data_IF_727803637731
#
_entry.id   IF_727803637731
#
_cell.length_a   1.000
_cell.length_b   1.000
_cell.length_c   1.000
_cell.angle_alpha   90.00
_cell.angle_beta   90.00
_cell.angle_gamma   90.00
#
_symmetry.space_group_name_H-M   'P 1'
#
loop_
_entity.id
_entity.type
_entity.pdbx_description
1 polymer ?
#
# COMPACT_ATOMS: atom_id res chain seq x y z
N UNK A 1 56.33 -85.52 -30.41
CA UNK A 1 57.22 -84.22 -29.81
C UNK A 1 56.48 -84.01 -28.79
N UNK A 2 57.03 -83.84 -27.65
CA UNK A 2 56.96 -83.27 -26.25
C UNK A 2 56.20 -81.93 -26.45
N UNK A 3 55.16 -81.42 -25.87
CA UNK A 3 55.27 -80.14 -25.34
C UNK A 3 56.24 -79.37 -24.57
N UNK A 4 56.95 -78.59 -24.61
CA UNK A 4 58.15 -78.29 -23.69
C UNK A 4 57.50 -77.41 -22.70
N UNK A 5 56.74 -77.58 -21.40
CA UNK A 5 55.74 -77.24 -20.33
C UNK A 5 56.48 -76.14 -19.58
N UNK A 6 56.64 -74.67 -19.89
CA UNK A 6 57.26 -73.84 -18.89
C UNK A 6 58.57 -73.33 -18.81
N UNK A 7 59.10 -72.64 -20.04
CA UNK A 7 60.46 -71.99 -19.45
C UNK A 7 60.05 -70.73 -18.91
N UNK A 8 60.78 -70.64 -17.80
CA UNK A 8 60.77 -69.57 -16.78
C UNK A 8 62.22 -68.76 -17.86
N UNK A 9 62.10 -67.73 -18.40
CA UNK A 9 63.33 -67.37 -19.45
C UNK A 9 64.09 -66.75 -18.57
N UNK A 10 64.11 -66.41 -17.47
CA UNK A 10 64.81 -65.21 -16.85
C UNK A 10 64.78 -65.29 -15.43
N UNK A 11 65.48 -65.79 -14.43
CA UNK A 11 65.10 -65.41 -12.53
C UNK A 11 66.03 -64.61 -12.84
N UNK A 12 65.89 -63.31 -12.60
CA UNK A 12 67.14 -62.14 -11.84
C UNK A 12 67.50 -62.39 -10.62
N UNK A 13 68.57 -62.48 -10.26
CA UNK A 13 69.35 -63.38 -9.28
C UNK A 13 68.85 -62.97 -8.06
N UNK A 14 68.66 -63.50 -6.67
CA UNK A 14 68.04 -63.34 -5.65
C UNK A 14 69.30 -61.84 -5.14
N UNK A 15 69.61 -61.04 -5.06
CA UNK A 15 70.21 -60.05 -3.97
C UNK A 15 69.37 -58.78 -4.16
N UNK A 16 70.01 -58.39 -2.40
CA UNK A 16 69.08 -57.52 -1.91
C UNK A 16 69.73 -56.07 -3.53
N UNK A 17 68.62 -55.31 -3.73
CA UNK A 17 68.48 -54.47 -4.63
C UNK A 17 67.99 -53.42 -3.93
N UNK A 18 69.05 -52.24 -3.90
CA UNK A 18 68.70 -50.57 -3.01
C UNK A 18 68.87 -49.43 -3.94
N UNK A 19 67.36 -48.92 -4.28
CA UNK A 19 67.02 -48.05 -5.35
C UNK A 19 68.07 -46.91 -5.19
N UNK A 20 68.42 -46.56 -5.94
CA UNK A 20 69.28 -44.89 -6.03
C UNK A 20 70.84 -45.55 -6.36
N UNK A 21 71.38 -46.75 -6.17
CA UNK A 21 73.16 -47.06 -6.02
C UNK A 21 72.99 -47.74 -7.27
N UNK A 22 72.27 -49.12 -7.46
CA UNK A 22 72.59 -49.74 -8.26
C UNK A 22 71.27 -49.76 -9.63
N UNK A 23 72.55 -49.76 -11.03
CA UNK A 23 72.04 -49.55 -12.25
C UNK A 23 70.59 -51.15 -12.62
N UNK A 24 68.97 -50.44 -12.51
CA UNK A 24 68.43 -51.49 -12.71
C UNK A 24 69.24 -52.71 -14.00
N UNK A 25 68.86 -53.76 -14.18
CA UNK A 25 69.12 -54.75 -15.12
C UNK A 25 68.60 -54.19 -16.28
N UNK A 26 69.19 -53.96 -17.31
CA UNK A 26 69.22 -53.62 -18.62
C UNK A 26 67.67 -54.04 -19.32
N UNK A 27 66.82 -55.34 -18.99
CA UNK A 27 65.97 -55.89 -19.27
C UNK A 27 64.74 -55.18 -18.69
N UNK A 28 64.49 -54.36 -17.32
CA UNK A 28 63.85 -53.80 -16.65
C UNK A 28 63.77 -51.89 -17.42
N UNK A 29 63.49 -51.82 -18.72
CA UNK A 29 63.63 -50.56 -19.30
C UNK A 29 62.12 -49.90 -18.37
N UNK A 30 62.80 -48.80 -18.19
CA UNK A 30 61.38 -47.74 -17.39
C UNK A 30 60.77 -47.06 -18.69
N UNK A 31 59.68 -48.18 -18.74
CA UNK A 31 58.27 -47.74 -19.64
C UNK A 31 57.44 -48.00 -17.93
N UNK A 32 56.95 -46.89 -17.14
CA UNK A 32 56.36 -46.73 -15.87
C UNK A 32 57.12 -46.57 -14.97
N UNK A 33 56.94 -45.34 -14.32
CA UNK A 33 58.09 -45.17 -13.26
C UNK A 33 57.60 -45.66 -11.79
N UNK A 34 56.68 -46.95 -12.28
CA UNK A 34 56.16 -47.40 -10.61
C UNK A 34 56.98 -48.27 -9.86
N UNK A 35 58.28 -48.70 -10.27
CA UNK A 35 59.66 -49.20 -9.80
C UNK A 35 60.58 -48.20 -9.10
N UNK A 36 60.29 -47.31 -9.28
CA UNK A 36 60.75 -45.96 -8.76
C UNK A 36 60.40 -45.48 -6.99
N UNK A 37 58.99 -45.87 -6.64
CA UNK A 37 58.15 -46.16 -5.39
C UNK A 37 58.69 -46.97 -4.79
N UNK A 38 59.16 -48.05 -4.96
CA UNK A 38 59.80 -49.28 -4.37
C UNK A 38 61.06 -49.28 -4.03
N UNK A 39 61.71 -48.48 -2.97
CA UNK A 39 63.02 -48.18 -2.29
C UNK A 39 64.30 -49.57 -2.12
N UNK A 40 63.14 -50.63 -2.28
CA UNK A 40 64.16 -51.87 -2.06
C UNK A 40 63.14 -53.18 -2.29
N UNK A 41 63.67 -54.00 -2.96
CA UNK A 41 63.21 -54.84 -2.93
C UNK A 41 63.79 -56.33 -2.90
N UNK A 42 63.66 -57.55 -2.85
CA UNK A 42 64.73 -58.83 -3.04
C UNK A 42 65.31 -59.49 -3.90
N UNK A 43 63.87 -59.43 -5.04
CA UNK A 43 64.42 -59.72 -6.33
C UNK A 43 63.23 -59.32 -7.01
N UNK A 44 63.38 -59.26 -8.41
CA UNK A 44 62.59 -59.53 -9.48
C UNK A 44 62.76 -60.19 -10.77
N UNK A 45 61.02 -60.86 -10.74
CA UNK A 45 60.84 -61.96 -11.87
C UNK A 45 59.98 -61.54 -12.73
N UNK A 46 60.65 -61.58 -14.08
CA UNK A 46 59.89 -61.62 -15.22
C UNK A 46 59.24 -62.71 -15.43
N UNK A 47 58.02 -62.72 -15.50
CA UNK A 47 57.13 -64.19 -15.94
C UNK A 47 56.49 -64.74 -17.25
N UNK A 48 56.81 -65.47 -18.64
CA UNK A 48 55.79 -65.42 -19.34
C UNK A 48 54.78 -66.62 -19.20
N UNK A 49 53.69 -66.40 -19.16
CA UNK A 49 52.11 -67.30 -18.54
C UNK A 49 52.14 -67.92 -20.02
N UNK A 50 52.10 -69.73 -20.16
CA UNK A 50 51.45 -70.04 -20.83
C UNK A 50 50.16 -69.53 -21.51
N UNK A 51 50.11 -69.45 -22.89
CA UNK A 51 49.06 -68.52 -24.09
C UNK A 51 49.08 -67.35 -23.66
N UNK A 52 50.03 -66.63 -22.70
CA UNK A 52 49.80 -64.90 -22.58
C UNK A 52 50.98 -64.15 -23.77
N UNK A 53 50.62 -62.95 -24.28
CA UNK A 53 52.03 -62.80 -25.26
C UNK A 53 52.18 -61.68 -24.26
N UNK A 54 51.66 -61.31 -22.75
CA UNK A 54 52.89 -59.96 -22.34
C UNK A 54 53.05 -60.89 -20.98
N UNK A 55 54.22 -60.47 -20.74
CA UNK A 55 55.06 -60.89 -19.64
C UNK A 55 54.04 -60.32 -18.16
N UNK A 56 54.59 -60.42 -17.20
CA UNK A 56 53.77 -60.50 -16.00
C UNK A 56 55.54 -60.05 -15.11
N UNK A 57 55.42 -58.61 -14.60
CA UNK A 57 56.98 -58.92 -13.41
C UNK A 57 56.36 -59.28 -11.88
N UNK A 58 56.56 -60.13 -11.33
CA UNK A 58 56.84 -60.31 -9.93
C UNK A 58 57.80 -59.75 -8.91
N UNK A 59 57.65 -58.97 -8.12
CA UNK A 59 58.84 -58.71 -7.00
C UNK A 59 58.53 -59.38 -5.99
N UNK A 60 59.76 -60.08 -5.11
CA UNK A 60 59.72 -60.58 -4.50
C UNK A 60 60.46 -59.49 -2.99
N UNK A 61 59.51 -59.16 -1.96
CA UNK A 61 60.06 -58.19 -1.11
C UNK A 61 60.18 -59.22 0.38
N UNK A 62 60.75 -58.72 1.59
CA UNK A 62 61.35 -59.29 2.44
C UNK A 62 59.55 -59.00 3.46
N UNK A 63 59.40 -59.49 4.15
CA UNK A 63 57.99 -59.20 5.09
C UNK A 63 57.99 -58.04 5.85
N UNK A 64 59.43 -57.50 6.30
CA UNK A 64 59.45 -56.78 6.77
C UNK A 64 58.85 -55.06 5.55
N UNK A 65 59.92 -55.05 4.42
CA UNK A 65 59.22 -53.63 3.96
C UNK A 65 58.10 -53.78 3.00
N UNK A 66 57.07 -55.28 2.79
CA UNK A 66 56.33 -55.33 2.45
C UNK A 66 54.99 -54.31 3.86
N UNK A 67 55.12 -54.95 4.95
CA UNK A 67 54.44 -54.17 5.87
C UNK A 67 54.86 -52.66 6.11
N UNK A 68 56.12 -52.42 5.59
CA UNK A 68 56.25 -50.84 5.53
C UNK A 68 55.84 -49.90 4.69
N UNK A 69 55.53 -51.09 3.15
CA UNK A 69 55.28 -50.00 2.20
C UNK A 69 53.30 -49.89 2.11
N UNK A 70 52.36 -51.36 3.58
CA UNK A 70 51.12 -50.98 2.94
C UNK A 70 51.07 -50.49 4.42
N UNK A 71 51.97 -49.69 5.39
CA UNK A 71 51.96 -48.89 6.71
C UNK A 71 52.29 -47.38 5.45
N UNK A 72 53.13 -47.26 4.71
CA UNK A 72 52.32 -46.08 4.14
C UNK A 72 51.71 -45.40 3.40
N UNK A 73 51.05 -46.72 2.38
CA UNK A 73 50.08 -46.77 1.61
C UNK A 73 48.75 -46.22 2.55
N UNK A 74 48.34 -46.96 4.29
CA UNK A 74 47.63 -46.68 4.94
C UNK A 74 47.51 -45.20 5.55
N UNK A 75 48.83 -45.05 5.64
CA UNK A 75 49.22 -43.54 6.22
C UNK A 75 48.59 -42.39 5.15
N UNK A 76 49.33 -43.11 3.90
CA UNK A 76 48.99 -41.67 2.84
C UNK A 76 47.66 -41.58 2.42
N UNK A 77 46.58 -43.04 2.56
CA UNK A 77 45.06 -42.84 2.40
C UNK A 77 44.62 -42.63 3.37
N UNK A 78 44.70 -42.04 4.86
CA UNK A 78 44.51 -41.39 5.63
C UNK A 78 44.30 -39.80 5.83
N UNK A 79 45.65 -39.72 4.82
CA UNK A 79 46.26 -37.88 4.91
C UNK A 79 45.25 -37.38 3.90
N UNK A 80 44.89 -38.42 2.71
CA UNK A 80 43.88 -38.30 1.94
C UNK A 80 42.72 -37.71 2.08
N UNK A 81 42.10 -38.84 3.17
CA UNK A 81 41.04 -38.99 3.33
C UNK A 81 40.78 -37.30 4.51
N UNK A 82 41.66 -37.21 5.50
CA UNK A 82 41.15 -36.15 5.77
C UNK A 82 41.55 -34.74 5.38
N UNK A 83 42.52 -34.52 4.02
CA UNK A 83 42.19 -33.31 3.50
C UNK A 83 40.94 -33.35 2.38
N UNK A 84 40.54 -34.14 2.23
CA UNK A 84 39.27 -33.94 2.17
C UNK A 84 38.21 -33.75 2.60
N UNK A 85 38.00 -34.39 4.08
CA UNK A 85 37.13 -33.78 5.30
C UNK A 85 37.51 -32.69 5.24
N UNK A 86 38.65 -31.91 5.82
CA UNK A 86 38.93 -30.56 5.89
C UNK A 86 38.56 -29.06 5.07
N UNK A 87 38.69 -29.93 3.85
CA UNK A 87 38.12 -29.19 2.43
C UNK A 87 36.77 -28.93 2.48
N UNK A 88 35.80 -30.07 2.64
CA UNK A 88 34.54 -30.46 2.61
C UNK A 88 33.91 -29.32 4.03
N UNK A 89 34.95 -29.67 5.09
CA UNK A 89 34.35 -29.45 6.50
C UNK A 89 34.80 -26.89 5.54
N UNK A 90 35.69 -26.67 5.12
CA UNK A 90 36.38 -25.52 5.02
C UNK A 90 34.56 -24.94 3.93
N UNK A 91 34.38 -25.86 2.89
CA UNK A 91 33.34 -25.33 2.18
C UNK A 91 31.66 -25.24 2.99
N UNK A 92 31.80 -26.32 4.15
CA UNK A 92 30.67 -26.07 4.79
C UNK A 92 30.66 -24.69 5.44
N UNK A 93 31.37 -24.82 6.28
CA UNK A 93 31.72 -23.42 6.60
C UNK A 93 31.57 -21.54 5.95
N UNK A 94 32.17 -21.73 4.75
CA UNK A 94 31.93 -20.91 4.10
C UNK A 94 30.52 -20.64 3.56
N UNK A 95 29.87 -21.88 3.32
CA UNK A 95 28.47 -21.71 2.70
C UNK A 95 27.34 -21.62 4.33
N UNK A 96 27.72 -21.71 5.40
CA UNK A 96 26.88 -21.42 6.67
C UNK A 96 26.90 -19.96 6.65
N UNK A 97 28.23 -19.37 6.56
CA UNK A 97 28.54 -17.97 7.10
C UNK A 97 28.02 -16.79 5.77
N UNK A 98 27.63 -17.36 4.64
CA UNK A 98 27.17 -17.13 3.25
C UNK A 98 25.69 -17.10 3.72
N UNK A 99 24.77 -17.91 4.39
CA UNK A 99 23.33 -18.43 4.27
C UNK A 99 23.43 -17.41 5.61
N UNK A 100 23.79 -17.27 6.59
CA UNK A 100 23.89 -16.52 7.94
C UNK A 100 23.83 -14.90 7.49
N UNK A 101 24.85 -14.70 6.56
CA UNK A 101 24.64 -13.17 6.06
C UNK A 101 23.23 -12.98 5.11
N UNK A 102 23.00 -13.89 4.31
CA UNK A 102 21.61 -13.51 3.66
C UNK A 102 20.65 -13.59 4.05
N UNK A 103 20.41 -14.13 5.59
CA UNK A 103 19.31 -14.18 6.44
C UNK A 103 19.07 -12.74 7.23
N UNK A 104 20.45 -12.31 7.75
CA UNK A 104 20.16 -11.04 8.43
C UNK A 104 20.09 -10.01 7.08
N UNK A 105 20.73 -9.93 6.16
CA UNK A 105 20.02 -8.94 5.20
C UNK A 105 18.44 -9.21 4.68
N UNK A 106 17.91 -10.45 4.89
CA UNK A 106 16.21 -10.90 4.35
C UNK A 106 15.60 -10.44 5.86
N UNK A 107 16.07 -10.34 7.04
CA UNK A 107 15.37 -9.85 8.25
C UNK A 107 15.41 -8.06 8.68
N UNK A 108 16.51 -7.73 8.24
CA UNK A 108 16.43 -5.71 7.55
C UNK A 108 15.55 -5.74 6.79
N UNK A 109 15.40 -6.44 5.64
CA UNK A 109 14.54 -5.97 4.83
C UNK A 109 12.87 -5.94 4.88
N UNK A 110 12.89 -7.27 5.85
CA UNK A 110 11.36 -7.30 6.55
C UNK A 110 11.15 -6.54 7.60
N UNK A 111 12.09 -6.24 8.65
CA UNK A 111 12.13 -5.12 9.77
C UNK A 111 11.58 -3.69 8.67
N UNK A 112 12.02 -2.97 7.35
CA UNK A 112 12.07 -2.18 6.70
C UNK A 112 10.70 -2.16 6.34
N UNK A 113 9.84 -3.28 5.90
CA UNK A 113 8.59 -3.73 4.96
C UNK A 113 7.73 -3.61 6.49
N UNK A 114 8.02 -3.78 7.38
CA UNK A 114 7.15 -3.93 8.32
C UNK A 114 6.99 -2.36 9.33
N UNK A 115 8.15 -1.33 9.27
CA UNK A 115 8.30 -0.03 9.38
C UNK A 115 7.13 0.56 8.29
N UNK A 116 7.64 0.03 7.35
CA UNK A 116 6.25 0.88 5.93
C UNK A 116 5.03 0.55 6.37
N UNK A 117 4.73 -0.42 6.39
CA UNK A 117 3.19 -1.41 6.35
C UNK A 117 2.46 -0.37 8.13
N UNK A 118 3.32 -0.59 9.04
CA UNK A 118 3.16 -0.07 10.07
C UNK A 118 2.67 1.50 9.58
N UNK A 119 3.38 2.67 9.26
CA UNK A 119 3.62 3.77 8.77
C UNK A 119 2.18 3.83 7.55
N UNK A 120 1.75 2.74 6.76
CA UNK A 120 0.86 2.91 6.40
C UNK A 120 -0.15 3.28 6.54
N UNK A 121 -0.51 1.78 7.85
CA UNK A 121 -1.69 1.66 8.73
C UNK A 121 -2.21 2.69 9.29
N UNK A 122 -1.44 3.14 9.93
CA UNK A 122 -1.51 4.76 10.71
C UNK A 122 -1.32 5.84 9.94
N UNK A 123 -1.69 5.92 8.33
CA UNK A 123 -2.47 7.33 7.55
C UNK A 123 -3.22 6.64 7.15
N UNK A 124 -3.78 5.31 6.37
CA UNK A 124 -5.14 4.98 6.42
C UNK A 124 -5.78 5.55 7.61
N UNK A 125 -5.78 4.64 8.97
CA UNK A 125 -6.51 4.93 9.80
C UNK A 125 -6.72 6.67 10.10
N UNK A 126 -5.77 7.29 10.11
CA UNK A 126 -6.05 9.22 10.39
C UNK A 126 -7.50 9.62 9.10
N UNK A 127 -7.17 8.76 7.92
CA UNK A 127 -7.84 8.98 6.78
C UNK A 127 -9.39 8.60 6.84
N UNK A 128 -9.64 7.24 7.42
CA UNK A 128 -10.83 6.68 8.12
C UNK A 128 -11.51 7.46 9.23
N UNK A 129 -10.84 8.23 9.91
CA UNK A 129 -11.50 8.81 11.24
C UNK A 129 -11.73 10.39 10.37
N UNK A 130 -11.24 10.94 9.62
CA UNK A 130 -11.41 12.29 8.91
C UNK A 130 -12.88 12.00 8.22
N UNK A 131 -12.97 11.10 7.70
CA UNK A 131 -13.85 10.33 6.55
C UNK A 131 -14.81 10.30 7.85
N UNK A 132 -14.77 9.45 8.73
CA UNK A 132 -15.87 9.42 9.88
C UNK A 132 -16.44 10.64 10.33
N UNK A 133 -15.60 11.58 10.60
CA UNK A 133 -16.01 13.40 10.60
C UNK A 133 -16.48 13.76 9.86
N UNK A 134 -16.04 13.99 8.93
CA UNK A 134 -16.98 14.80 7.57
C UNK A 134 -18.32 14.18 7.05
N UNK A 135 -18.46 12.42 7.27
CA UNK A 135 -19.24 12.06 7.34
C UNK A 135 -20.62 12.46 8.34
N UNK A 136 -20.23 12.61 9.16
CA UNK A 136 -20.95 13.13 10.39
C UNK A 136 -21.08 14.49 10.27
N UNK A 137 -20.40 15.55 9.72
CA UNK A 137 -20.45 16.90 9.46
C UNK A 137 -21.58 17.02 8.14
N UNK A 138 -21.29 16.09 7.29
CA UNK A 138 -22.32 16.00 6.42
C UNK A 138 -23.77 15.71 6.60
N UNK A 139 -24.15 14.70 7.45
CA UNK A 139 -25.21 14.15 8.22
C UNK A 139 -26.09 15.62 8.63
N UNK A 140 -25.35 16.22 10.09
CA UNK A 140 -25.92 17.28 10.78
C UNK A 140 -26.32 18.49 9.32
N UNK A 141 -25.26 18.65 8.60
CA UNK A 141 -25.82 19.73 7.50
C UNK A 141 -27.07 19.21 7.01
N UNK A 142 -27.21 18.09 6.40
CA UNK A 142 -28.63 17.61 5.67
C UNK A 142 -29.92 17.52 6.36
N UNK A 143 -29.23 17.58 7.94
CA UNK A 143 -30.45 17.56 8.74
C UNK A 143 -31.23 19.18 9.32
N UNK A 144 -30.15 19.90 9.12
CA UNK A 144 -30.25 21.70 9.73
C UNK A 144 -30.71 22.08 8.08
N UNK A 145 -30.00 21.42 6.86
CA UNK A 145 -31.15 21.93 5.22
C UNK A 145 -32.60 21.44 5.50
N UNK A 146 -32.88 20.22 5.89
CA UNK A 146 -33.99 19.75 5.98
C UNK A 146 -35.26 20.37 6.82
N UNK A 147 -34.66 21.05 8.03
CA UNK A 147 -35.09 21.91 8.75
C UNK A 147 -35.41 23.42 8.65
N UNK A 148 -34.30 23.84 8.05
CA UNK A 148 -34.54 25.23 6.68
C UNK A 148 -35.70 24.92 6.02
N UNK A 149 -35.71 23.95 4.97
CA UNK A 149 -36.78 23.46 3.86
C UNK A 149 -38.45 23.95 4.23
N UNK A 150 -38.32 23.07 5.47
CA UNK A 150 -39.29 23.08 6.43
C UNK A 150 -39.86 24.58 7.34
N UNK A 151 -38.92 25.05 7.66
CA UNK A 151 -39.58 26.77 8.18
C UNK A 151 -39.67 27.95 7.11
N UNK A 152 -39.07 27.65 5.78
CA UNK A 152 -38.88 27.81 4.43
C UNK A 152 -40.50 27.53 4.23
N UNK A 153 -40.97 26.44 3.58
CA UNK A 153 -42.13 26.17 3.77
C UNK A 153 -43.43 26.72 4.14
N UNK A 154 -42.93 26.92 5.73
CA UNK A 154 -44.05 27.54 6.69
C UNK A 154 -44.31 29.12 6.59
N UNK A 155 -43.05 29.48 6.50
CA UNK A 155 -42.91 30.93 5.90
C UNK A 155 -43.80 31.45 4.80
N UNK A 156 -43.63 30.75 3.40
CA UNK A 156 -44.31 30.88 2.24
C UNK A 156 -45.58 30.48 2.69
N UNK A 157 -46.16 29.53 3.20
CA UNK A 157 -47.57 29.36 3.43
C UNK A 157 -48.43 30.45 4.42
N UNK A 158 -47.43 31.16 5.21
CA UNK A 158 -47.64 32.22 5.82
C UNK A 158 -48.23 33.27 5.11
N UNK A 159 -47.23 34.12 4.41
CA UNK A 159 -46.77 34.73 3.21
C UNK A 159 -48.21 34.97 2.22
N UNK A 160 -48.13 33.56 1.82
CA UNK A 160 -49.64 33.25 0.95
C UNK A 160 -50.81 33.80 1.58
N UNK A 161 -50.76 33.43 2.64
CA UNK A 161 -52.22 33.79 3.81
C UNK A 161 -52.28 35.24 3.88
N UNK A 162 -51.32 35.67 4.17
CA UNK A 162 -51.21 37.22 4.26
C UNK A 162 -51.17 38.39 3.28
N UNK A 163 -51.09 37.66 1.50
CA UNK A 163 -51.42 37.86 0.51
C UNK A 163 -53.40 38.02 0.16
N UNK A 164 -53.45 36.42 0.42
CA UNK A 164 -55.02 36.23 0.29
C UNK A 164 -56.08 37.96 1.08
N UNK A 165 -55.47 37.86 2.23
CA UNK A 165 -56.03 38.23 3.55
C UNK A 165 -56.14 39.98 2.36
N UNK A 166 -54.95 40.10 1.97
CA UNK A 166 -54.83 41.69 1.76
C UNK A 166 -55.66 42.23 0.47
N UNK A 167 -55.99 41.02 -0.28
CA UNK A 167 -56.93 40.59 -1.75
C UNK A 167 -58.06 40.96 -1.26
N UNK A 168 -58.39 40.35 0.17
CA UNK A 168 -60.03 40.69 0.54
C UNK A 168 -60.09 41.78 1.11
N UNK A 169 -59.08 41.97 1.69
CA UNK A 169 -59.80 43.70 1.93
C UNK A 169 -59.46 44.66 0.66
N UNK A 170 -58.66 44.21 -0.12
CA UNK A 170 -58.84 45.41 -1.24
C UNK A 170 -59.64 44.47 -2.01
N UNK A 171 -60.48 43.78 -1.99
CA UNK A 171 -62.22 43.72 -2.61
C UNK A 171 -62.99 44.49 -1.67
N UNK A 172 -62.99 44.20 -0.42
CA UNK A 172 -64.15 45.14 0.93
C UNK A 172 -63.85 46.38 0.35
N UNK A 173 -62.56 47.09 0.26
CA UNK A 173 -62.36 49.10 -0.15
C UNK A 173 -62.37 49.27 -1.25
N UNK A 174 -62.92 48.26 -2.37
CA UNK A 174 -63.69 48.66 -3.76
C UNK A 174 -65.17 48.33 -3.62
N UNK A 175 -65.63 47.34 -2.70
CA UNK A 175 -66.99 47.98 -2.54
C UNK A 175 -67.20 48.63 -1.62
N UNK A 176 -67.21 48.92 -0.63
CA UNK A 176 -67.20 50.19 0.26
C UNK A 176 -67.39 51.48 -0.87
N UNK A 177 -65.87 51.80 -1.42
CA UNK A 177 -65.94 53.06 -2.09
C UNK A 177 -66.88 53.10 -3.50
N UNK A 178 -67.19 51.99 -4.21
CA UNK A 178 -68.95 51.90 -4.96
C UNK A 178 -70.33 52.06 -4.23
N UNK A 179 -70.20 51.44 -2.50
CA UNK A 179 -71.44 52.24 -2.24
C UNK A 179 -71.84 53.72 -1.64
N UNK A 180 -69.76 54.00 -1.61
CA UNK A 180 -69.92 55.12 -0.84
C UNK A 180 -70.60 56.62 -2.77
N UNK A 181 -69.83 55.68 -3.62
CA UNK A 181 -70.39 57.02 -4.83
C UNK A 181 -71.61 56.80 -4.99
N UNK A 182 -72.45 55.54 -4.78
CA UNK A 182 -74.05 55.66 -5.04
C UNK A 182 -74.55 56.30 -3.97
N UNK A 183 -73.88 56.24 -2.50
CA UNK A 183 -74.37 57.50 -1.51
C UNK A 183 -74.73 58.60 -1.88
N UNK A 184 -73.47 59.05 -2.37
CA UNK A 184 -73.27 60.73 -2.89
C UNK A 184 -74.27 60.69 -4.25
N UNK A 185 -74.53 60.01 -4.56
CA UNK A 185 -74.82 59.65 -6.17
C UNK A 185 -76.72 60.29 -5.72
N UNK A 186 -77.18 59.29 -4.62
CA UNK A 186 -78.31 59.48 -3.86
C UNK A 186 -78.52 60.92 -3.54
N UNK A 187 -77.20 61.77 -2.60
CA UNK A 187 -77.60 62.74 -2.41
C UNK A 187 -77.71 63.91 -3.23
N UNK A 188 -76.87 63.20 -4.18
CA UNK A 188 -77.29 64.81 -5.85
C UNK A 188 -78.87 64.63 -5.82
N UNK A 189 -79.16 63.47 -6.42
CA UNK A 189 -80.38 63.19 -6.89
C UNK A 189 -81.41 63.92 -5.69
N UNK A 190 -81.71 63.57 -4.52
CA UNK A 190 -81.78 64.28 -3.38
C UNK A 190 -82.01 65.52 -2.96
N UNK A 191 -80.75 66.21 -3.11
CA UNK A 191 -80.76 67.44 -3.50
C UNK A 191 -80.76 68.35 -4.25
N UNK A 192 -81.18 68.01 -5.90
CA UNK A 192 -81.82 68.36 -6.67
C UNK A 192 -83.65 67.98 -6.75
N UNK A 193 -83.87 67.22 -6.43
CA UNK A 193 -85.43 66.88 -6.22
C UNK A 193 -86.09 68.03 -4.95
N UNK A 194 -85.34 68.24 -3.73
CA UNK A 194 -85.55 69.03 -2.64
C UNK A 194 -85.17 70.38 -3.74
N UNK A 195 -84.23 70.84 -4.32
CA UNK A 195 -83.92 72.02 -5.13
C UNK A 195 -85.91 72.41 -6.39
N UNK A 196 -86.39 71.30 -6.96
CA UNK A 196 -87.22 71.43 -7.78
C UNK A 196 -88.15 71.63 -7.02
N UNK A 197 -88.60 70.81 -5.71
CA UNK A 197 -90.11 71.10 -4.73
C UNK A 197 -89.70 72.50 -3.99
N UNK A 198 -88.45 73.53 -4.61
CA UNK A 198 -88.23 75.30 -3.49
C UNK A 198 -88.95 75.36 -5.33
N UNK A 199 -89.90 75.39 -5.20
CA UNK A 199 -90.74 76.42 -6.40
C UNK A 199 -90.78 77.35 -5.72
N UNK A 200 -90.09 78.62 -6.68
CA UNK A 200 -89.83 80.01 -6.34
C UNK A 200 -89.32 80.60 -5.09
N UNK A 201 -88.05 81.69 -5.39
CA UNK A 201 -87.28 82.00 -4.40
C UNK A 201 -88.21 82.67 -3.56
N UNK A 202 -88.67 82.49 -2.42
CA UNK A 202 -88.99 83.62 -1.07
C UNK A 202 -87.43 83.79 -0.74
N UNK A 203 -87.15 85.19 -1.03
CA UNK A 203 -86.34 85.83 -0.23
C UNK A 203 -86.21 85.76 1.33
N UNK A 204 -85.47 84.85 1.93
CA UNK A 204 -85.19 85.16 3.75
C UNK A 204 -83.97 84.78 3.64
N UNK A 205 -83.14 85.54 4.04
CA UNK A 205 -82.16 85.89 4.94
C UNK A 205 -82.75 85.82 6.41
N UNK A 206 -81.85 85.33 7.53
CA UNK A 206 -81.12 85.97 7.55
C UNK A 206 -80.22 84.15 8.78
N UNK A 207 -79.45 84.10 9.27
CA UNK A 207 -78.29 83.75 10.19
C UNK A 207 -78.13 81.91 9.99
N UNK A 208 -77.07 81.18 10.10
CA UNK A 208 -76.61 80.76 11.45
C UNK A 208 -75.32 80.05 11.27
N UNK A 209 -74.34 80.12 11.98
CA UNK A 209 -73.23 78.82 12.20
C UNK A 209 -72.04 78.64 11.22
N UNK A 210 -71.21 79.29 11.37
CA UNK A 210 -69.71 79.24 11.05
C UNK A 210 -69.40 78.17 11.77
N UNK A 211 -69.51 76.84 11.66
CA UNK A 211 -68.91 75.51 11.90
C UNK A 211 -67.26 75.62 11.32
N UNK A 212 -66.48 76.64 12.29
CA UNK A 212 -65.15 76.15 12.21
C UNK A 212 -64.25 74.57 12.17
N UNK A 213 -64.36 73.93 10.88
CA UNK A 213 -63.38 72.54 11.49
C UNK A 213 -61.74 72.91 11.68
N UNK A 214 -62.29 71.87 13.38
CA UNK A 214 -60.82 71.88 13.48
C UNK A 214 -59.87 71.31 13.10
N UNK A 215 -58.95 72.06 12.44
CA UNK A 215 -57.64 70.98 11.44
C UNK A 215 -57.02 70.47 12.98
N UNK A 216 -57.14 69.06 13.56
CA UNK A 216 -56.26 68.63 14.25
C UNK A 216 -54.99 67.88 13.14
N UNK A 217 -53.79 69.19 13.62
CA UNK A 217 -52.45 68.85 13.13
C UNK A 217 -51.99 67.29 14.12
N UNK A 218 -51.93 66.33 13.59
CA UNK A 218 -50.91 64.88 14.31
C UNK A 218 -50.29 65.35 13.72
N UNK A 219 -49.47 66.04 14.76
CA UNK A 219 -47.80 65.68 14.82
C UNK A 219 -47.01 64.59 14.15
N UNK A 220 -46.21 64.83 13.07
CA UNK A 220 -45.48 63.71 12.73
C UNK A 220 -43.95 64.13 13.57
N UNK A 221 -44.42 63.15 14.14
CA UNK A 221 -42.94 62.79 15.19
C UNK A 221 -41.84 62.15 14.21
N UNK A 222 -40.81 62.45 13.85
CA UNK A 222 -39.65 62.32 13.19
C UNK A 222 -38.97 61.64 14.20
N UNK A 223 -38.87 60.51 14.31
CA UNK A 223 -37.60 59.89 14.99
C UNK A 223 -36.91 58.51 13.60
N UNK A 224 -35.58 59.08 13.16
CA UNK A 224 -34.36 59.13 12.37
C UNK A 224 -34.29 57.13 12.31
N UNK A 225 -33.68 57.27 10.65
CA UNK A 225 -33.59 55.94 10.48
C UNK A 225 -32.19 55.43 11.47
N UNK A 226 -32.68 53.86 11.16
CA UNK A 226 -31.58 52.99 11.76
C UNK A 226 -30.40 52.20 10.10
N UNK A 227 -29.51 52.89 10.83
CA UNK A 227 -28.62 53.02 9.80
C UNK A 227 -28.03 50.54 9.73
N UNK A 228 -27.95 50.61 8.53
CA UNK A 228 -27.50 49.20 7.81
C UNK A 228 -26.10 49.45 8.15
N UNK A 229 -25.25 48.49 8.51
CA UNK A 229 -24.76 48.36 7.39
C UNK A 229 -24.56 46.69 6.83
N UNK A 230 -24.93 46.50 5.96
CA UNK A 230 -23.90 45.66 4.81
C UNK A 230 -22.11 45.76 5.31
N UNK A 231 -21.70 45.24 5.97
CA UNK A 231 -19.78 44.58 6.00
C UNK A 231 -20.12 42.98 5.59
N UNK A 232 -19.99 43.05 4.12
CA UNK A 232 -19.14 41.99 3.33
C UNK A 232 -17.82 42.01 3.75
N UNK A 233 -17.31 40.82 4.81
CA UNK A 233 -15.61 40.40 4.26
C UNK A 233 -15.78 39.37 5.02
N UNK A 234 -15.50 38.05 4.84
CA UNK A 234 -14.79 36.97 4.76
C UNK A 234 -15.18 35.50 3.83
#
# INVERSE_FOLDING_TARGET
MSINLGETITRILRKDFVSGNEQFPKCVKQKGNWLEYIDHYYSMVKVHLPGKLKARWFIEMTPKQLWDLIGQEREDEKQEVTKRIDADRKKKTKRIKALKAGILEKDEEILTWRETASKAVARTRKVEDELSRTSKENFELWSENSRLDSLRLVAENRASRAFDRLNEKDAEIVQLNTELERQRQTIIERNTELDLLKGEPKERSPHSATTKTQRSNVKLTSSKPLDGPYGANQ
#
